data_IF_682034022801
#
_entry.id   IF_682034022801
#
_cell.length_a   1.000
_cell.length_b   1.000
_cell.length_c   1.000
_cell.angle_alpha   90.00
_cell.angle_beta   90.00
_cell.angle_gamma   90.00
#
_symmetry.space_group_name_H-M   'P 1'
#
loop_
_entity.id
_entity.type
_entity.pdbx_description
1 polymer ?
#
# COMPACT_ATOMS: atom_id res chain seq x y z
N UNK A 1 -9.46 7.96 -4.95
CA UNK A 1 -9.08 8.97 -5.68
C UNK A 1 -8.52 7.88 -6.82
N UNK A 2 -8.71 8.30 -7.84
CA UNK A 2 -7.50 7.90 -8.87
C UNK A 2 -6.14 8.68 -9.36
N UNK A 3 -5.54 8.58 -9.13
CA UNK A 3 -4.40 8.63 -8.97
C UNK A 3 -3.37 9.13 -10.23
N UNK A 4 -3.95 7.91 -11.36
CA UNK A 4 -3.60 8.47 -12.67
C UNK A 4 -4.20 9.39 -13.72
N UNK A 5 -5.17 10.04 -13.19
CA UNK A 5 -5.95 10.84 -13.79
C UNK A 5 -5.65 11.86 -13.10
N UNK A 6 -5.42 11.94 -11.71
CA UNK A 6 -5.51 13.29 -11.48
C UNK A 6 -3.53 13.94 -10.69
N UNK A 7 -3.02 12.99 -10.52
CA UNK A 7 -1.54 13.13 -10.58
C UNK A 7 -0.74 13.27 -12.29
N UNK A 8 -0.24 13.95 -12.57
CA UNK A 8 0.18 14.10 -13.60
C UNK A 8 1.59 12.70 -13.95
N UNK A 9 2.24 13.16 -12.95
CA UNK A 9 3.58 12.16 -12.94
C UNK A 9 3.64 10.61 -12.53
N UNK A 10 2.30 9.98 -12.32
CA UNK A 10 1.27 8.93 -12.32
C UNK A 10 0.23 8.83 -13.54
N UNK A 11 0.43 9.47 -14.65
CA UNK A 11 -0.46 8.88 -15.89
C UNK A 11 0.08 8.16 -16.60
N UNK A 12 -0.73 7.45 -17.35
CA UNK A 12 -0.31 6.15 -17.99
C UNK A 12 1.61 6.48 -18.95
N UNK A 13 0.92 7.96 -19.70
CA UNK A 13 1.62 8.31 -20.37
C UNK A 13 2.90 8.93 -20.10
N UNK A 14 3.09 9.16 -18.84
CA UNK A 14 4.50 10.20 -18.14
C UNK A 14 5.88 9.47 -17.95
N UNK A 15 6.72 9.96 -18.79
CA UNK A 15 8.04 9.85 -19.12
C UNK A 15 9.23 10.27 -18.21
N UNK A 16 10.13 9.72 -17.80
CA UNK A 16 11.21 10.37 -17.15
C UNK A 16 11.51 11.68 -17.58
N UNK A 17 11.59 12.01 -18.50
CA UNK A 17 11.66 13.15 -19.19
C UNK A 17 10.61 14.80 -18.42
N UNK A 18 9.36 14.04 -18.29
CA UNK A 18 8.68 15.37 -18.06
C UNK A 18 8.46 15.83 -16.54
N UNK A 19 7.96 16.76 -15.73
CA UNK A 19 8.48 17.58 -14.83
C UNK A 19 8.21 16.95 -13.63
N UNK A 20 7.22 16.21 -14.11
CA UNK A 20 6.95 15.07 -12.56
C UNK A 20 6.98 13.87 -13.25
N UNK A 21 7.32 12.57 -12.37
CA UNK A 21 7.56 11.61 -12.89
C UNK A 21 7.87 10.34 -12.08
N UNK A 22 6.34 9.56 -11.72
CA UNK A 22 6.46 8.38 -10.48
C UNK A 22 6.84 7.22 -11.14
N UNK A 23 7.30 6.17 -10.29
CA UNK A 23 7.23 4.78 -10.45
C UNK A 23 5.73 3.97 -10.05
N UNK A 24 5.10 3.39 -11.04
CA UNK A 24 4.02 3.16 -11.06
C UNK A 24 3.67 1.76 -9.60
N UNK A 25 4.65 1.31 -9.31
CA UNK A 25 4.62 0.65 -8.47
C UNK A 25 3.46 -1.12 -8.90
N UNK A 26 2.80 -1.55 -7.80
CA UNK A 26 1.43 -2.03 -8.17
C UNK A 26 0.51 -1.75 -8.56
N UNK A 27 0.41 -0.44 -9.48
CA UNK A 27 -0.90 0.04 -9.58
C UNK A 27 -1.50 -0.79 -11.13
N UNK A 28 -2.96 -0.84 -10.84
CA UNK A 28 -3.74 -1.64 -11.96
C UNK A 28 -3.71 0.06 -12.97
N UNK A 29 -4.00 -0.53 -13.91
CA UNK A 29 -4.09 0.31 -15.31
C UNK A 29 -5.21 -0.51 -16.39
N UNK A 30 -6.14 0.16 -16.81
CA UNK A 30 -7.57 -0.08 -17.81
C UNK A 30 -6.72 -0.89 -18.27
N UNK A 31 -5.32 -0.29 -19.35
CA UNK A 31 -4.90 -1.14 -20.77
C UNK A 31 -4.00 -2.59 -20.60
N UNK A 32 -3.99 -2.66 -19.10
CA UNK A 32 -3.45 -3.96 -18.48
C UNK A 32 -4.77 -5.26 -19.00
N UNK A 33 -5.63 -4.73 -18.74
CA UNK A 33 -7.43 -5.20 -19.16
C UNK A 33 -7.13 -5.59 -20.86
N UNK A 34 -6.46 -4.87 -21.82
CA UNK A 34 -6.40 -5.41 -23.33
C UNK A 34 -5.50 -5.54 -24.01
N UNK A 35 -4.32 -5.57 -22.78
CA UNK A 35 -3.20 -6.37 -23.47
C UNK A 35 -2.96 -8.02 -23.11
N UNK A 36 -3.25 -8.12 -21.84
CA UNK A 36 -3.53 -9.27 -21.06
C UNK A 36 -4.88 -9.70 -21.59
N UNK A 37 -4.44 -11.14 -22.50
CA UNK A 37 -5.40 -11.98 -22.77
C UNK A 37 -6.18 -12.46 -21.46
N UNK A 38 -5.12 -13.16 -20.40
CA UNK A 38 -6.04 -13.40 -19.53
C UNK A 38 -6.70 -12.78 -18.28
N UNK A 39 -6.42 -11.03 -18.50
CA UNK A 39 -7.12 -10.54 -17.88
C UNK A 39 -8.63 -10.00 -18.64
N UNK A 40 -8.62 -10.25 -19.64
CA UNK A 40 -9.49 -9.67 -20.31
C UNK A 40 -11.11 -10.02 -20.62
N UNK A 41 -10.97 -11.06 -19.69
CA UNK A 41 -12.52 -11.83 -19.19
C UNK A 41 -12.94 -10.84 -18.05
N UNK A 42 -12.33 -10.27 -17.26
CA UNK A 42 -12.44 -9.75 -16.25
C UNK A 42 -12.86 -8.04 -16.43
N UNK A 43 -12.40 -7.43 -17.65
CA UNK A 43 -12.63 -5.87 -17.87
C UNK A 43 -13.42 -5.18 -17.12
N UNK A 44 -14.87 -5.62 -18.07
CA UNK A 44 -16.38 -5.06 -17.40
C UNK A 44 -16.11 -5.26 -15.75
N UNK A 45 -16.12 -6.04 -15.37
CA UNK A 45 -16.37 -6.02 -13.62
C UNK A 45 -15.01 -5.04 -12.83
N UNK A 46 -13.94 -4.87 -13.38
CA UNK A 46 -12.70 -4.46 -13.00
C UNK A 46 -13.10 -2.55 -13.27
N UNK A 47 -13.39 -2.61 -14.69
CA UNK A 47 -13.83 -0.83 -14.80
C UNK A 47 -15.18 -0.61 -14.27
N UNK A 48 -16.24 -1.47 -13.56
CA UNK A 48 -17.09 -1.04 -12.68
C UNK A 48 -17.00 -0.91 -11.42
N UNK A 49 -15.94 -1.46 -10.77
CA UNK A 49 -15.26 -1.45 -9.04
C UNK A 49 -14.43 -0.52 -9.37
N UNK A 50 -13.79 0.30 -10.59
CA UNK A 50 -12.67 1.77 -10.66
C UNK A 50 -13.49 2.78 -10.79
N UNK A 51 -14.66 2.72 -11.10
CA UNK A 51 -15.65 3.91 -11.64
C UNK A 51 -16.64 3.86 -10.14
N UNK A 52 -16.49 3.42 -8.93
CA UNK A 52 -17.31 3.33 -7.86
C UNK A 52 -16.78 3.87 -6.76
N UNK A 53 -17.38 5.23 -6.85
CA UNK A 53 -17.22 6.29 -5.76
C UNK A 53 -17.75 6.27 -4.08
N UNK A 54 -18.90 5.53 -4.37
CA UNK A 54 -19.58 5.00 -3.15
C UNK A 54 -18.77 3.94 -1.87
N UNK A 55 -17.46 3.96 -1.94
CA UNK A 55 -16.60 3.23 -1.23
C UNK A 55 -17.31 4.38 0.46
N UNK A 56 -18.07 3.33 1.36
CA UNK A 56 -17.88 3.70 2.84
C UNK A 56 -16.42 3.84 3.23
N UNK A 57 -16.19 4.76 4.35
CA UNK A 57 -15.04 4.41 4.97
C UNK A 57 -14.82 3.19 5.64
N UNK A 58 -14.21 2.30 4.90
CA UNK A 58 -13.61 1.06 5.28
C UNK A 58 -12.85 1.15 6.88
N UNK A 59 -12.26 2.01 7.40
CA UNK A 59 -11.92 2.41 8.17
C UNK A 59 -12.87 3.07 9.48
N UNK A 60 -13.59 3.21 9.33
CA UNK A 60 -14.94 3.40 10.43
C UNK A 60 -14.82 2.69 11.50
N UNK A 61 -14.60 2.86 12.53
CA UNK A 61 -14.62 2.49 14.10
C UNK A 61 -13.40 1.80 14.73
N UNK A 62 -11.93 2.12 13.51
CA UNK A 62 -10.66 1.69 13.86
C UNK A 62 -10.62 2.96 15.28
N UNK A 63 -10.83 2.59 16.34
CA UNK A 63 -10.42 3.24 17.47
C UNK A 63 -9.16 2.40 18.26
N UNK A 64 -8.55 3.28 18.85
CA UNK A 64 -7.14 3.06 19.49
C UNK A 64 -7.29 1.83 20.00
N UNK A 65 -6.18 0.74 19.52
CA UNK A 65 -5.96 -0.58 19.88
C UNK A 65 -4.95 -0.62 20.95
N UNK A 66 -5.01 -0.89 22.23
CA UNK A 66 -3.85 -0.97 23.69
C UNK A 66 -2.82 -2.39 22.92
N UNK A 67 -3.14 -3.10 21.82
CA UNK A 67 -2.38 -4.36 22.02
C UNK A 67 -2.22 -4.14 20.60
N UNK A 68 -1.71 -3.37 19.91
CA UNK A 68 -1.36 -3.43 18.62
C UNK A 68 -0.20 -3.55 18.33
N UNK A 69 0.99 -3.92 17.21
CA UNK A 69 2.57 -3.90 17.14
C UNK A 69 1.72 -3.71 15.35
N UNK A 70 3.29 -3.24 15.26
CA UNK A 70 3.49 -2.66 13.55
C UNK A 70 4.96 -2.75 13.20
N UNK A 71 5.12 -3.42 12.43
CA UNK A 71 6.89 -3.26 11.58
C UNK A 71 6.61 -2.37 10.85
N UNK A 72 7.59 -1.15 10.81
CA UNK A 72 7.44 -0.14 9.35
C UNK A 72 8.64 -0.35 9.17
N UNK A 73 8.76 -0.75 7.55
CA UNK A 73 10.00 -0.41 7.31
C UNK A 73 10.43 1.03 6.33
N UNK A 74 11.69 1.26 6.92
CA UNK A 74 11.83 2.48 6.82
C UNK A 74 12.01 3.35 4.90
N UNK A 75 12.64 2.33 4.32
CA UNK A 75 12.89 2.72 2.93
C UNK A 75 11.71 2.09 2.03
N UNK A 76 10.25 1.42 2.44
CA UNK A 76 9.74 0.88 2.14
C UNK A 76 9.77 2.00 1.06
N UNK A 77 9.77 1.22 -0.75
CA UNK A 77 9.05 1.75 -2.35
C UNK A 77 7.87 1.90 -2.74
N UNK A 78 6.69 0.97 -1.70
CA UNK A 78 5.55 0.63 -2.13
C UNK A 78 4.82 1.84 -1.17
N UNK A 79 4.85 1.69 0.38
CA UNK A 79 4.32 2.05 1.52
C UNK A 79 4.58 3.47 1.93
N UNK A 80 4.69 4.77 2.02
CA UNK A 80 5.38 5.35 2.51
C UNK A 80 5.41 5.13 3.93
N UNK A 81 6.65 5.62 4.87
CA UNK A 81 6.63 5.77 5.71
C UNK A 81 6.13 6.58 6.85
N UNK A 82 5.65 7.70 6.34
CA UNK A 82 5.35 8.74 7.43
C UNK A 82 3.56 8.44 7.41
N UNK A 83 3.09 7.88 6.38
CA UNK A 83 1.63 7.24 6.11
C UNK A 83 1.47 6.05 7.15
N UNK A 84 2.39 5.35 7.36
CA UNK A 84 2.45 4.23 8.57
C UNK A 84 2.61 4.62 9.67
N UNK A 85 3.35 5.42 9.91
CA UNK A 85 3.59 5.82 11.29
C UNK A 85 2.54 6.73 12.01
N UNK A 86 1.73 7.06 10.90
CA UNK A 86 0.56 8.42 11.26
C UNK A 86 -0.96 6.98 11.41
N UNK A 87 -0.59 6.28 10.71
CA UNK A 87 -1.79 4.62 10.72
C UNK A 87 -1.68 4.38 11.93
N UNK A 88 -0.42 3.92 12.84
CA UNK A 88 -0.16 3.68 13.61
C UNK A 88 -0.25 4.41 14.84
N UNK A 89 0.08 5.64 14.87
CA UNK A 89 -0.43 6.43 15.81
C UNK A 89 -1.99 6.63 16.17
N UNK A 90 -2.49 6.54 14.90
CA UNK A 90 -4.00 6.39 15.20
C UNK A 90 -4.76 5.20 15.91
N UNK A 91 -3.81 4.18 15.60
CA UNK A 91 -4.22 2.72 15.95
C UNK A 91 -3.32 2.85 17.67
N UNK A 92 -3.01 3.63 18.04
CA UNK A 92 -2.30 3.44 19.20
C UNK A 92 -1.30 1.66 18.94
N UNK A 93 -0.55 1.63 18.28
CA UNK A 93 0.20 0.92 18.14
C UNK A 93 1.63 0.59 18.43
N UNK A 94 2.37 -0.34 19.06
CA UNK A 94 3.75 -0.20 19.31
C UNK A 94 4.43 -0.55 18.31
N UNK A 95 5.51 0.25 17.54
CA UNK A 95 5.89 0.53 16.30
C UNK A 95 7.52 -0.51 16.49
N UNK A 96 8.03 -1.24 16.08
CA UNK A 96 8.88 -1.51 15.49
C UNK A 96 9.67 -1.20 13.78
N UNK A 97 10.42 0.13 14.26
CA UNK A 97 10.67 0.83 12.69
C UNK A 97 11.88 -0.14 12.38
N UNK A 98 12.32 -0.40 11.21
CA UNK A 98 13.81 -0.62 10.63
C UNK A 98 14.09 -0.50 9.35
N UNK A 99 15.59 -0.55 8.94
CA UNK A 99 15.58 -0.27 7.70
C UNK A 99 16.51 -1.67 7.33
N UNK A 100 16.48 -2.39 8.16
CA UNK A 100 17.35 -4.07 7.80
C UNK A 100 16.47 -5.02 6.53
N UNK A 101 14.83 -4.24 6.46
CA UNK A 101 14.16 -5.06 5.71
C UNK A 101 13.75 -4.52 5.07
N UNK A 102 12.64 -4.56 3.44
CA UNK A 102 11.54 -3.93 2.59
C UNK A 102 10.62 -4.08 2.39
N UNK A 103 9.75 -4.51 1.95
CA UNK A 103 7.90 -4.39 1.36
C UNK A 103 8.12 -6.05 1.67
N UNK A 104 9.20 -6.89 1.34
CA UNK A 104 8.70 -8.15 1.21
C UNK A 104 8.98 -9.05 2.31
N UNK A 105 9.29 -8.29 4.07
CA UNK A 105 10.00 -8.42 4.52
C UNK A 105 9.43 -9.96 5.84
N UNK A 106 7.96 -9.32 5.91
CA UNK A 106 7.53 -11.10 6.71
C UNK A 106 7.29 -12.02 5.63
N UNK A 107 7.23 -12.09 4.22
CA UNK A 107 8.00 -13.06 3.09
C UNK A 107 8.95 -13.57 3.14
N UNK A 108 10.29 -13.06 3.37
CA UNK A 108 11.91 -13.51 3.46
C UNK A 108 12.34 -13.17 4.86
N UNK A 109 11.84 -12.83 5.77
CA UNK A 109 12.49 -12.85 7.26
C UNK A 109 11.00 -13.02 8.00
N UNK A 110 10.10 -13.57 7.95
CA UNK A 110 8.88 -14.07 8.59
C UNK A 110 9.55 -14.46 10.32
N UNK A 111 9.80 -15.25 10.20
CA UNK A 111 10.55 -15.78 11.49
C UNK A 111 10.94 -14.35 12.66
N UNK A 112 11.84 -13.31 11.93
CA UNK A 112 12.22 -12.26 12.63
C UNK A 112 11.32 -11.52 13.15
N UNK A 113 10.89 -10.82 11.54
CA UNK A 113 9.39 -9.92 11.85
C UNK A 113 8.17 -10.36 12.69
N UNK A 114 7.81 -11.83 12.94
CA UNK A 114 6.98 -12.12 13.75
C UNK A 114 7.17 -12.23 15.17
N UNK A 115 8.78 -12.68 15.30
CA UNK A 115 9.16 -12.00 16.69
C UNK A 115 9.19 -10.91 17.27
N UNK A 116 9.71 -10.19 16.50
CA UNK A 116 9.92 -8.49 17.05
C UNK A 116 8.23 -8.28 17.23
N UNK A 117 7.34 -8.57 16.58
CA UNK A 117 5.96 -8.32 16.94
C UNK A 117 5.26 -9.04 17.91
N UNK A 118 5.55 -10.22 18.02
CA UNK A 118 5.15 -10.83 19.59
C UNK A 118 6.21 -10.10 20.56
N UNK A 119 7.12 -10.14 20.75
CA UNK A 119 7.81 -9.36 21.72
C UNK A 119 7.42 -7.96 22.33
N UNK A 120 6.51 -7.55 21.28
CA UNK A 120 6.73 -5.82 20.73
C UNK A 120 5.10 -6.04 21.90
N UNK A 121 4.30 -7.27 21.97
CA UNK A 121 3.05 -7.65 22.75
C UNK A 121 3.22 -8.23 23.91
N UNK A 122 4.70 -8.62 24.44
CA UNK A 122 4.94 -8.95 25.74
C UNK A 122 4.33 -10.76 25.26
N UNK A 123 5.00 -11.47 24.01
CA UNK A 123 4.70 -12.71 23.71
C UNK A 123 6.21 -13.00 23.36
#
# INVERSE_FOLDING_TARGET
QRVSETLDGFAPQATPDDAEFYLTGEHIFPFQFDEDPALRPFKEVAEELARNDDWRNLYAGLGASTSAAAVVYTDDIFVPRELSLETADALGATVYETAAWQHDGLRRHGRDVIGVLMSAVGL
#
